data_IF_421736609630
#
_entry.id   IF_421736609630
#
_cell.length_a   1.000
_cell.length_b   1.000
_cell.length_c   1.000
_cell.angle_alpha   90.00
_cell.angle_beta   90.00
_cell.angle_gamma   90.00
#
_symmetry.space_group_name_H-M   'P 1'
#
loop_
_entity.id
_entity.type
_entity.pdbx_description
1 polymer ?
#
# COMPACT_ATOMS: atom_id res chain seq x y z
N UNK A 1 16.59 -0.59 -9.36
CA UNK A 1 16.98 0.21 -8.01
C UNK A 1 15.74 0.76 -7.07
N UNK A 2 16.51 -0.11 -5.77
CA UNK A 2 15.79 -0.04 -4.74
C UNK A 2 15.61 1.58 -4.07
N UNK A 3 13.65 1.88 -4.08
CA UNK A 3 13.96 3.29 -3.08
C UNK A 3 14.18 3.51 -2.09
N UNK A 4 14.78 4.26 -1.57
CA UNK A 4 15.74 4.79 -0.10
C UNK A 4 14.69 4.63 0.62
N UNK A 5 15.31 3.76 2.03
CA UNK A 5 14.92 3.56 3.17
C UNK A 5 14.12 5.01 3.92
N UNK A 6 13.09 4.36 4.76
CA UNK A 6 12.57 5.51 5.65
C UNK A 6 13.46 6.50 6.07
N UNK A 7 14.38 6.01 6.74
CA UNK A 7 15.13 7.78 7.27
C UNK A 7 15.97 8.64 6.30
N UNK A 8 16.20 7.95 5.24
CA UNK A 8 16.85 8.60 4.08
C UNK A 8 15.66 9.67 3.57
N UNK A 9 14.61 9.17 3.51
CA UNK A 9 13.61 10.03 2.03
C UNK A 9 13.23 10.64 3.79
N UNK A 10 13.38 10.78 4.82
CA UNK A 10 13.34 12.11 5.68
C UNK A 10 13.94 12.98 5.66
N UNK A 11 15.49 12.57 5.47
CA UNK A 11 16.50 13.26 5.62
C UNK A 11 16.53 14.01 3.88
N UNK A 12 16.42 13.46 3.26
CA UNK A 12 15.98 14.41 1.92
C UNK A 12 15.20 15.69 2.09
N UNK A 13 13.95 15.27 2.40
CA UNK A 13 12.51 15.99 2.88
C UNK A 13 13.19 17.21 3.42
N UNK A 14 13.86 17.15 4.75
CA UNK A 14 14.11 17.92 5.63
C UNK A 14 15.60 18.79 4.53
N UNK A 15 16.07 18.40 3.95
CA UNK A 15 17.63 19.07 3.64
C UNK A 15 17.07 19.43 2.17
N UNK A 16 15.82 19.38 1.40
CA UNK A 16 15.29 20.24 0.50
C UNK A 16 14.85 21.40 0.85
N UNK A 17 13.64 20.98 1.78
CA UNK A 17 12.93 22.22 2.40
C UNK A 17 14.10 23.45 2.95
N UNK A 18 15.15 23.03 3.69
CA UNK A 18 15.84 23.91 3.86
C UNK A 18 16.54 24.61 2.88
N UNK A 19 17.03 24.07 1.97
CA UNK A 19 17.45 24.63 0.59
C UNK A 19 16.46 25.47 0.01
N UNK A 20 15.36 25.71 0.07
CA UNK A 20 14.41 26.42 -0.30
C UNK A 20 13.84 27.45 0.80
N UNK A 21 14.35 27.57 2.09
CA UNK A 21 14.65 28.41 2.61
C UNK A 21 13.01 28.22 3.70
N UNK A 22 12.91 27.16 3.71
CA UNK A 22 11.55 26.21 4.70
C UNK A 22 12.20 25.30 5.46
N UNK A 23 11.18 25.41 6.62
CA UNK A 23 11.60 24.80 8.03
C UNK A 23 10.28 23.24 7.60
N UNK A 24 10.73 22.12 7.35
CA UNK A 24 9.67 21.03 7.54
C UNK A 24 9.95 20.58 8.75
N UNK A 25 9.32 20.23 10.06
CA UNK A 25 8.94 19.37 11.23
C UNK A 25 9.25 18.08 11.03
N UNK A 26 9.84 17.89 11.76
CA UNK A 26 10.42 15.75 11.92
C UNK A 26 9.10 15.29 11.26
N UNK A 27 7.93 15.47 12.02
CA UNK A 27 7.11 14.80 11.93
C UNK A 27 6.33 14.42 10.79
N UNK A 28 6.47 15.66 10.15
CA UNK A 28 5.77 15.97 8.64
C UNK A 28 6.50 15.13 7.72
N UNK A 29 7.79 15.29 7.94
CA UNK A 29 8.63 14.80 6.83
C UNK A 29 8.85 13.11 6.97
N UNK A 30 8.40 12.43 7.73
CA UNK A 30 8.31 11.26 8.13
C UNK A 30 6.67 11.35 7.79
N UNK A 31 5.45 11.96 8.21
CA UNK A 31 4.63 11.43 7.24
C UNK A 31 4.46 11.25 5.88
N UNK A 32 4.93 12.47 5.57
CA UNK A 32 5.33 12.44 3.43
C UNK A 32 6.11 11.31 3.27
N UNK A 33 7.30 10.78 3.86
CA UNK A 33 8.30 9.86 3.39
C UNK A 33 7.42 8.64 3.69
N UNK A 34 6.58 8.25 4.79
CA UNK A 34 5.77 7.17 5.40
C UNK A 34 4.72 6.63 3.47
N UNK A 35 4.02 7.65 3.58
CA UNK A 35 3.03 7.91 2.72
C UNK A 35 3.39 7.86 0.95
N UNK A 36 4.35 8.25 1.10
CA UNK A 36 5.13 8.90 -0.85
C UNK A 36 6.01 8.03 -0.54
N UNK A 37 6.44 6.59 -1.36
CA UNK A 37 7.54 5.41 -1.26
C UNK A 37 7.59 5.29 -2.47
N UNK A 38 7.32 5.63 -3.49
CA UNK A 38 7.99 5.37 -4.88
C UNK A 38 9.05 5.91 -5.54
N UNK A 39 9.79 6.92 -5.50
CA UNK A 39 10.58 7.44 -5.57
C UNK A 39 11.07 9.12 -5.05
N UNK A 40 12.36 9.43 -5.70
CA UNK A 40 12.57 10.46 -5.19
C UNK A 40 12.10 11.93 -5.50
N UNK A 41 11.85 11.49 -7.05
CA UNK A 41 10.95 12.19 -7.65
C UNK A 41 9.80 12.93 -7.21
N UNK A 42 9.13 11.66 -6.72
CA UNK A 42 7.70 11.94 -6.28
C UNK A 42 7.69 12.63 -4.99
N UNK A 43 8.71 12.46 -4.31
CA UNK A 43 8.93 12.92 -2.82
C UNK A 43 9.34 14.73 -2.67
N UNK A 44 10.09 14.89 -3.85
CA UNK A 44 10.63 16.77 -4.58
C UNK A 44 9.06 16.95 -4.77
N UNK A 45 8.32 16.19 -5.63
CA UNK A 45 6.93 16.81 -6.28
C UNK A 45 5.55 16.71 -4.88
N UNK A 46 6.27 16.30 -4.10
CA UNK A 46 4.77 16.19 -2.72
C UNK A 46 5.24 17.29 -1.76
N UNK A 47 6.82 17.79 -1.72
CA UNK A 47 7.13 18.61 -0.81
C UNK A 47 7.03 20.39 -1.80
N UNK A 48 7.40 20.20 -2.89
CA UNK A 48 6.96 21.58 -3.79
C UNK A 48 5.29 21.88 -3.56
N UNK A 49 4.44 20.96 -3.44
CA UNK A 49 3.09 20.96 -3.58
C UNK A 49 2.79 21.12 -1.77
N UNK A 50 3.74 21.02 -0.87
CA UNK A 50 3.10 21.27 0.42
C UNK A 50 3.81 22.42 0.88
N UNK A 51 4.72 22.28 0.43
CA UNK A 51 5.59 24.52 0.38
C UNK A 51 4.52 25.91 -0.52
N UNK A 52 4.29 25.14 -2.04
CA UNK A 52 3.31 25.84 -2.36
C UNK A 52 2.16 26.18 -1.61
N UNK A 53 1.59 25.19 -1.20
CA UNK A 53 0.37 25.29 -0.21
C UNK A 53 0.33 25.97 1.13
N UNK A 54 1.58 26.08 1.93
CA UNK A 54 1.61 26.76 3.19
C UNK A 54 1.81 28.19 2.54
N UNK A 55 2.98 28.58 1.33
CA UNK A 55 2.91 29.82 1.25
C UNK A 55 1.82 30.49 0.87
N UNK A 56 0.81 29.54 -0.37
CA UNK A 56 -0.48 30.39 -0.95
C UNK A 56 -1.72 30.37 0.35
N UNK A 57 -1.10 29.58 1.77
CA UNK A 57 -2.55 29.82 2.79
C UNK A 57 -1.81 30.55 3.58
N UNK A 58 -0.70 31.23 3.68
CA UNK A 58 -0.09 31.81 4.57
C UNK A 58 -0.44 30.75 6.09
N UNK A 59 0.32 29.56 6.09
CA UNK A 59 -0.01 28.35 7.34
C UNK A 59 1.18 28.02 7.35
N UNK A 60 1.63 27.98 9.03
CA UNK A 60 2.73 26.93 9.31
C UNK A 60 2.64 25.40 8.30
N UNK A 61 3.75 24.98 8.02
CA UNK A 61 4.06 23.59 7.79
C UNK A 61 3.44 22.40 8.91
N UNK A 62 2.61 21.63 8.91
CA UNK A 62 2.06 20.70 9.90
C UNK A 62 1.31 19.69 9.30
N UNK A 63 1.26 18.04 10.16
CA UNK A 63 0.59 17.03 9.60
C UNK A 63 -0.19 17.46 8.58
N UNK A 64 -1.11 18.25 9.63
CA UNK A 64 -2.59 18.77 8.51
C UNK A 64 -2.81 19.12 7.26
N UNK A 65 -2.06 20.08 7.77
CA UNK A 65 -1.52 21.06 6.25
C UNK A 65 -0.66 19.67 5.08
N UNK A 66 -0.17 19.52 5.34
CA UNK A 66 0.38 18.18 4.49
C UNK A 66 -0.50 17.36 3.95
N UNK A 67 -1.76 16.74 4.47
CA UNK A 67 -2.34 16.34 4.29
C UNK A 67 -3.05 16.55 3.02
N UNK A 68 -4.02 18.15 3.51
CA UNK A 68 -4.67 18.46 2.78
C UNK A 68 -3.77 18.64 1.20
N UNK A 69 -2.88 19.27 1.19
CA UNK A 69 -1.64 19.71 0.30
C UNK A 69 -1.63 18.38 -0.85
N UNK A 70 -1.76 17.31 0.11
CA UNK A 70 -1.45 16.06 -0.73
C UNK A 70 -2.73 15.09 -0.57
N UNK A 71 -3.46 15.85 -0.87
CA UNK A 71 -4.62 14.97 -0.24
C UNK A 71 -5.10 14.14 -1.95
N UNK A 72 -5.10 14.80 -2.76
CA UNK A 72 -5.52 14.16 -4.42
C UNK A 72 -4.29 12.89 -4.85
N UNK A 73 -3.03 13.04 -4.49
CA UNK A 73 -2.24 12.25 -4.42
C UNK A 73 -2.34 10.60 -3.55
N UNK A 74 -2.90 11.25 -2.29
CA UNK A 74 -2.94 10.27 -1.43
C UNK A 74 -4.53 8.98 -1.50
N UNK A 75 -5.04 10.19 -2.25
CA UNK A 75 -6.69 9.57 -2.80
C UNK A 75 -6.78 8.81 -3.63
N UNK A 76 -5.59 9.13 -5.09
CA UNK A 76 -5.75 8.05 -5.53
C UNK A 76 -4.33 7.15 -5.51
N UNK A 77 -3.82 7.04 -4.61
CA UNK A 77 -2.85 5.50 -4.59
C UNK A 77 -3.73 4.83 -3.56
N UNK A 78 -4.74 5.32 -2.75
CA UNK A 78 -5.82 4.39 -1.77
C UNK A 78 -6.59 3.72 -2.91
N UNK A 79 -6.93 4.51 -4.29
CA UNK A 79 -7.73 4.07 -5.07
C UNK A 79 -7.20 2.50 -6.03
N UNK A 80 -6.36 3.20 -5.98
CA UNK A 80 -5.86 2.39 -7.06
C UNK A 80 -5.77 0.51 -6.51
N UNK A 81 -5.28 0.69 -5.22
CA UNK A 81 -5.57 -0.27 -4.64
C UNK A 81 -6.84 -1.17 -3.18
N UNK A 82 -7.72 -1.90 -4.50
CA UNK A 82 -9.22 -2.25 -4.00
C UNK A 82 -9.06 -3.42 -3.55
N UNK A 83 -9.36 -4.18 -2.84
CA UNK A 83 -9.90 -5.44 -2.40
C UNK A 83 -10.42 -6.39 -3.89
N UNK A 84 -11.09 -5.56 -4.61
CA UNK A 84 -12.02 -6.31 -5.89
C UNK A 84 -10.77 -6.40 -6.77
N UNK A 85 -9.76 -4.99 -6.96
CA UNK A 85 -8.63 -5.62 -7.89
C UNK A 85 -7.81 -6.31 -7.62
N UNK A 86 -7.52 -6.92 -6.17
CA UNK A 86 -7.00 -7.58 -5.91
C UNK A 86 -7.25 -8.93 -6.01
N UNK A 87 -8.69 -9.77 -6.12
CA UNK A 87 -9.00 -10.39 -6.26
C UNK A 87 -9.42 -10.63 -7.84
N UNK A 88 -9.18 -9.84 -8.67
CA UNK A 88 -9.04 -9.92 -10.03
C UNK A 88 -7.79 -10.46 -10.24
N UNK A 89 -6.49 -9.71 -9.69
CA UNK A 89 -5.45 -9.73 -10.03
C UNK A 89 -4.87 -10.83 -10.02
N UNK A 90 -5.36 -11.49 -8.78
CA UNK A 90 -4.51 -12.66 -8.57
C UNK A 90 -5.61 -13.65 -8.95
N UNK A 91 -6.76 -13.62 -9.48
CA UNK A 91 -7.66 -14.83 -10.44
C UNK A 91 -6.72 -14.78 -11.90
N UNK A 92 -6.51 -13.49 -12.31
CA UNK A 92 -5.96 -13.43 -13.79
C UNK A 92 -4.58 -14.38 -13.63
N UNK A 93 -3.74 -13.90 -12.27
CA UNK A 93 -2.44 -14.53 -12.19
C UNK A 93 -2.42 -16.42 -12.32
N UNK A 94 -3.54 -16.71 -11.18
CA UNK A 94 -4.02 -18.40 -11.66
C UNK A 94 -4.38 -18.99 -12.49
N UNK A 95 -5.55 -17.91 -13.39
CA UNK A 95 -5.62 -18.44 -13.82
C UNK A 95 -6.99 -19.54 -13.73
N UNK A 96 -7.91 -18.99 -12.49
CA UNK A 96 -8.90 -19.19 -11.72
C UNK A 96 -10.12 -17.75 -11.70
N UNK A 97 -11.25 -18.22 -11.66
CA UNK A 97 -12.12 -17.23 -11.63
C UNK A 97 -12.44 -16.54 -10.82
N UNK A 98 -12.46 -14.73 -10.63
CA UNK A 98 -13.19 -14.09 -9.52
C UNK A 98 -14.17 -15.06 -8.71
N UNK A 99 -14.81 -15.22 -9.24
CA UNK A 99 -16.06 -15.95 -8.45
C UNK A 99 -15.37 -17.15 -7.19
N UNK A 100 -14.47 -17.58 -7.92
CA UNK A 100 -14.13 -18.41 -6.86
C UNK A 100 -13.53 -18.08 -5.71
N UNK A 101 -13.12 -16.28 -5.72
CA UNK A 101 -12.55 -16.00 -4.40
C UNK A 101 -13.42 -16.19 -3.32
N UNK A 102 -14.75 -15.94 -3.79
CA UNK A 102 -16.08 -15.44 -2.48
C UNK A 102 -16.56 -17.19 -2.85
N UNK A 103 -16.27 -18.08 -3.55
CA UNK A 103 -17.04 -19.28 -3.26
C UNK A 103 -16.48 -20.40 -2.42
N UNK A 104 -17.79 -21.42 -1.84
CA UNK A 104 -17.07 -22.23 -1.03
C UNK A 104 -16.05 -23.63 -1.07
N UNK A 105 -15.93 -23.37 -2.29
CA UNK A 105 -15.18 -24.68 -3.01
C UNK A 105 -13.83 -24.79 -2.21
N UNK A 106 -13.11 -26.00 -2.23
CA UNK A 106 -12.05 -26.12 -1.65
C UNK A 106 -11.16 -26.76 -2.21
N UNK A 107 -10.86 -27.28 -3.65
CA UNK A 107 -9.67 -27.53 -4.08
C UNK A 107 -8.60 -26.58 -3.88
N UNK A 108 -7.46 -27.38 -3.71
CA UNK A 108 -6.34 -26.72 -3.38
C UNK A 108 -6.01 -25.78 -4.42
N UNK A 109 -6.19 -25.88 -5.77
CA UNK A 109 -6.26 -25.27 -6.44
C UNK A 109 -6.97 -23.67 -6.90
N UNK A 110 -7.95 -23.90 -5.70
CA UNK A 110 -8.30 -22.35 -5.72
C UNK A 110 -8.05 -21.98 -4.21
N UNK A 111 -8.15 -23.02 -3.49
CA UNK A 111 -7.54 -22.35 -1.79
C UNK A 111 -6.66 -21.19 -1.85
N UNK A 112 -5.60 -22.11 -2.71
CA UNK A 112 -4.67 -21.28 -2.41
C UNK A 112 -4.12 -20.05 -2.94
N UNK A 113 -4.51 -19.85 -4.09
CA UNK A 113 -4.92 -18.46 -4.57
C UNK A 113 -5.90 -17.53 -4.29
N UNK A 114 -6.93 -17.75 -3.06
CA UNK A 114 -7.60 -16.99 -2.08
C UNK A 114 -6.62 -16.63 -1.29
N UNK A 115 -6.03 -17.49 -0.55
CA UNK A 115 -5.26 -17.62 0.49
C UNK A 115 -4.10 -16.50 0.65
N UNK A 116 -3.70 -16.21 -1.28
CA UNK A 116 -2.72 -15.19 -1.28
C UNK A 116 -3.43 -14.04 -1.72
N UNK A 117 -4.97 -14.22 -2.10
CA UNK A 117 -5.41 -12.58 -2.39
C UNK A 117 -6.18 -12.19 -1.11
N UNK A 118 -6.27 -12.73 0.04
CA UNK A 118 -6.57 -12.59 1.62
C UNK A 118 -5.08 -11.84 2.22
N UNK A 119 -4.11 -12.38 1.88
CA UNK A 119 -2.51 -12.04 2.77
C UNK A 119 -2.45 -10.36 1.45
N UNK A 120 -2.39 -10.31 0.17
CA UNK A 120 -2.27 -8.83 -0.22
C UNK A 120 -3.38 -8.13 -0.05
N UNK A 121 -4.71 -8.06 0.60
CA UNK A 121 -5.67 -7.48 0.45
C UNK A 121 -5.30 -6.57 2.08
N UNK A 122 -4.94 -7.78 2.98
CA UNK A 122 -4.51 -7.00 4.60
C UNK A 122 -3.23 -6.47 4.51
N UNK A 123 -2.10 -6.42 3.49
CA UNK A 123 -1.14 -6.05 3.72
C UNK A 123 -0.87 -4.52 2.42
N UNK A 124 -1.53 -4.38 1.58
CA UNK A 124 -1.95 -3.54 0.68
C UNK A 124 -3.37 -2.41 1.01
N UNK A 125 -4.14 -3.00 1.79
CA UNK A 125 -5.22 -2.28 1.96
C UNK A 125 -5.20 -1.50 3.45
N UNK A 126 -6.23 -0.71 4.22
CA UNK A 126 -6.65 -0.46 5.22
C UNK A 126 -7.44 -1.35 5.66
N UNK A 127 -8.21 -2.42 5.56
CA UNK A 127 -9.43 -3.02 5.84
C UNK A 127 -9.01 -4.03 6.74
N UNK A 128 -9.85 -4.26 7.85
CA UNK A 128 -9.92 -5.16 8.64
C UNK A 128 -10.08 -6.31 8.60
N UNK A 129 -9.53 -7.60 9.58
CA UNK A 129 -9.84 -8.63 8.96
C UNK A 129 -11.08 -9.18 8.82
N UNK A 130 -12.65 -8.63 9.87
CA UNK A 130 -13.76 -8.57 9.46
C UNK A 130 -14.20 -8.42 8.24
N UNK A 131 -13.91 -7.25 7.77
CA UNK A 131 -14.02 -6.40 6.60
C UNK A 131 -13.89 -7.48 5.33
N UNK A 132 -12.38 -7.86 5.60
CA UNK A 132 -11.74 -9.11 4.06
C UNK A 132 -12.51 -10.13 4.05
N UNK A 133 -13.10 -10.65 5.38
CA UNK A 133 -13.83 -11.82 5.22
C UNK A 133 -15.47 -11.80 4.97
N UNK A 134 -15.73 -10.46 4.92
CA UNK A 134 -17.03 -9.93 4.05
C UNK A 134 -16.78 -10.24 2.51
N UNK A 135 -15.62 -10.09 2.07
CA UNK A 135 -15.23 -9.56 1.05
C UNK A 135 -14.62 -10.65 0.04
N UNK A 136 -14.56 -11.83 0.76
CA UNK A 136 -14.56 -13.05 0.27
C UNK A 136 -15.50 -14.05 0.57
N UNK A 137 -16.43 -13.74 0.48
CA UNK A 137 -18.07 -14.60 0.62
C UNK A 137 -18.53 -14.78 1.82
N UNK A 138 -18.45 -13.97 3.14
CA UNK A 138 -18.42 -13.93 4.22
C UNK A 138 -18.15 -15.03 5.04
N UNK A 139 -16.64 -15.00 5.09
CA UNK A 139 -15.90 -15.90 5.48
C UNK A 139 -15.34 -15.33 7.15
N UNK A 140 -15.04 -15.82 8.36
CA UNK A 140 -15.00 -15.17 9.58
C UNK A 140 -13.63 -14.68 9.55
N UNK A 141 -13.27 -14.08 10.11
CA UNK A 141 -12.08 -13.00 10.50
C UNK A 141 -11.03 -14.09 10.87
N UNK A 142 -11.54 -14.98 11.86
CA UNK A 142 -10.03 -16.13 12.04
C UNK A 142 -9.75 -17.22 10.65
N UNK A 143 -10.27 -17.27 9.75
CA UNK A 143 -10.09 -18.10 8.50
C UNK A 143 -8.84 -17.01 7.49
N UNK A 144 -9.49 -15.33 7.95
CA UNK A 144 -8.84 -14.49 6.79
C UNK A 144 -7.20 -14.45 7.76
N UNK A 145 -7.31 -14.32 8.77
CA UNK A 145 -5.80 -14.18 10.12
C UNK A 145 -5.22 -15.55 9.47
N UNK A 146 -5.48 -16.60 9.37
CA UNK A 146 -5.01 -18.24 9.15
C UNK A 146 -4.60 -17.84 7.78
N UNK A 147 -4.97 -17.25 6.53
CA UNK A 147 -4.53 -17.40 5.41
C UNK A 147 -3.30 -16.47 5.47
N UNK A 148 -3.34 -15.21 5.79
CA UNK A 148 -2.53 -14.17 6.40
C UNK A 148 -1.20 -14.71 6.96
N UNK A 149 -1.35 -15.60 7.92
CA UNK A 149 0.05 -16.18 8.83
C UNK A 149 0.79 -16.91 7.80
N UNK A 150 -0.15 -18.47 7.35
CA UNK A 150 -0.15 -19.00 6.05
C UNK A 150 0.95 -18.44 5.36
N UNK A 151 0.58 -17.47 4.18
CA UNK A 151 1.30 -16.97 3.51
C UNK A 151 2.81 -16.22 3.62
N UNK A 152 1.94 -15.44 5.07
CA UNK A 152 3.53 -14.90 5.73
C UNK A 152 4.38 -15.77 6.01
N UNK A 153 4.39 -16.96 6.74
CA UNK A 153 5.34 -17.90 6.67
C UNK A 153 6.41 -18.65 5.64
N UNK A 154 4.97 -19.05 4.37
CA UNK A 154 5.23 -19.75 3.58
C UNK A 154 6.69 -18.59 2.56
N UNK A 155 6.08 -17.38 2.52
CA UNK A 155 6.93 -16.41 1.74
C UNK A 155 8.24 -16.44 2.18
N UNK A 156 8.19 -16.73 3.58
CA UNK A 156 9.63 -16.53 3.74
C UNK A 156 10.85 -17.75 3.71
N UNK A 157 9.85 -18.92 3.42
CA UNK A 157 10.51 -20.17 2.77
C UNK A 157 10.38 -20.62 1.85
N UNK A 158 9.77 -20.72 1.28
CA UNK A 158 9.63 -20.66 -0.41
C UNK A 158 10.14 -19.22 -1.43
N UNK A 159 10.76 -19.37 -1.69
CA UNK A 159 11.44 -18.28 -2.64
C UNK A 159 10.97 -18.06 -3.94
N UNK A 160 10.13 -19.24 -4.48
CA UNK A 160 9.34 -19.11 -5.64
C UNK A 160 8.49 -18.62 -5.15
N UNK A 161 7.12 -18.43 -4.06
CA UNK A 161 6.12 -18.07 -3.78
C UNK A 161 6.44 -16.40 -3.17
N UNK A 162 7.70 -16.26 -2.71
CA UNK A 162 8.04 -14.56 -2.69
C UNK A 162 7.78 -14.56 -3.90
N UNK A 163 8.82 -14.75 -4.97
CA UNK A 163 8.56 -14.06 -6.28
C UNK A 163 7.39 -13.56 -6.55
N UNK A 164 6.27 -15.06 -6.66
CA UNK A 164 5.44 -14.49 -7.42
C UNK A 164 4.57 -13.46 -6.15
N UNK A 165 4.37 -13.12 -4.87
CA UNK A 165 3.95 -12.15 -4.43
C UNK A 165 4.21 -11.08 -4.64
N UNK A 166 5.66 -10.98 -4.73
CA UNK A 166 6.18 -9.55 -5.32
C UNK A 166 5.86 -8.89 -7.01
N UNK A 167 5.95 -10.36 -7.88
CA UNK A 167 5.00 -9.74 -9.53
C UNK A 167 3.12 -9.12 -8.91
N UNK A 168 2.89 -9.74 -8.53
CA UNK A 168 1.71 -9.40 -7.66
C UNK A 168 1.61 -8.13 -7.44
N UNK A 169 2.56 -7.83 -5.85
CA UNK A 169 2.29 -6.23 -5.19
C UNK A 169 2.35 -5.42 -6.66
N UNK A 170 3.93 -5.44 -7.66
CA UNK A 170 4.16 -4.55 -8.48
C UNK A 170 2.83 -4.26 -9.68
N UNK A 171 2.48 -5.64 -9.96
CA UNK A 171 1.01 -5.24 -10.33
C UNK A 171 0.44 -4.33 -9.85
N UNK A 172 -0.24 -4.49 -8.66
CA UNK A 172 -1.65 -3.77 -8.06
C UNK A 172 -0.77 -2.18 -7.74
N UNK A 173 0.26 -2.09 -7.43
CA UNK A 173 0.93 -0.75 -7.17
C UNK A 173 1.02 0.26 -8.40
N UNK A 174 1.33 -1.07 -9.87
CA UNK A 174 1.34 -0.11 -10.59
C UNK A 174 1.46 0.68 -10.99
#
# INVERSE_FOLDING_TARGET
IEPPELEMRVAILINKARAELSEMPEEVAFFVAKNVRSNVRELEGALRKILAYSRFNQKDISIALAREALRDLLSIQNRQISVENIQKTVADYYKIKVADMYSKKRPASIAKPRQIAMYLAKELTQKSLPEIGELFGGRDHTTVLHAVRKISAERQQLTELNQQLHVLEQTLKG
#
